data_IF_890300180217
#
_entry.id   IF_890300180217
#
_cell.length_a   1.000
_cell.length_b   1.000
_cell.length_c   1.000
_cell.angle_alpha   90.00
_cell.angle_beta   90.00
_cell.angle_gamma   90.00
#
_symmetry.space_group_name_H-M   'P 1'
#
loop_
_entity.id
_entity.type
_entity.pdbx_description
1 polymer ?
#
# COMPACT_ATOMS: atom_id res chain seq x y z
N UNK A 1 -23.28 -17.46 -10.69
CA UNK A 1 -22.85 -16.82 -9.70
C UNK A 1 -21.48 -16.29 -9.11
N UNK A 2 -21.33 -15.29 -10.02
CA UNK A 2 -20.04 -14.90 -10.65
C UNK A 2 -19.87 -13.17 -10.13
N UNK A 3 -19.20 -12.88 -9.31
CA UNK A 3 -18.97 -11.23 -9.29
C UNK A 3 -18.14 -11.12 -8.37
N UNK A 4 -18.43 -11.33 -7.21
CA UNK A 4 -17.57 -10.51 -5.27
C UNK A 4 -15.95 -11.17 -5.99
N UNK A 5 -15.72 -11.98 -6.70
CA UNK A 5 -14.14 -12.38 -6.94
C UNK A 5 -13.42 -10.98 -7.79
N UNK A 6 -14.18 -10.87 -9.01
CA UNK A 6 -13.74 -9.43 -9.85
C UNK A 6 -13.86 -8.53 -9.40
N UNK A 7 -15.00 -7.76 -8.33
CA UNK A 7 -14.79 -6.76 -7.82
C UNK A 7 -13.65 -6.77 -6.71
N UNK A 8 -13.40 -7.23 -5.91
CA UNK A 8 -12.20 -7.71 -5.53
C UNK A 8 -10.90 -7.40 -5.65
N UNK A 9 -10.48 -8.01 -6.97
CA UNK A 9 -9.36 -7.64 -7.12
C UNK A 9 -9.31 -6.43 -7.85
N UNK A 10 -10.44 -5.97 -8.62
CA UNK A 10 -10.15 -4.43 -9.10
C UNK A 10 -10.37 -3.39 -8.22
N UNK A 11 -10.82 -3.85 -6.84
CA UNK A 11 -10.53 -3.18 -5.15
C UNK A 11 -9.58 -2.65 -5.12
N UNK A 12 -8.96 -3.73 -5.07
CA UNK A 12 -7.22 -3.98 -4.57
C UNK A 12 -6.32 -3.22 -5.63
N UNK A 13 -6.51 -3.27 -6.83
CA UNK A 13 -5.99 -2.76 -8.07
C UNK A 13 -5.73 -1.74 -8.08
N UNK A 14 -6.58 -0.64 -7.39
CA UNK A 14 -7.30 0.38 -7.41
C UNK A 14 -6.59 1.58 -6.28
N UNK A 15 -6.57 0.37 -5.01
CA UNK A 15 -5.70 0.54 -3.80
C UNK A 15 -4.19 1.02 -4.38
N UNK A 16 -4.14 -0.19 -4.55
CA UNK A 16 -2.20 -0.24 -4.77
C UNK A 16 -2.13 0.88 -6.15
N UNK A 17 -2.52 1.48 -6.98
CA UNK A 17 -2.65 2.63 -7.77
C UNK A 17 -2.68 4.06 -7.25
N UNK A 18 -3.61 4.03 -6.04
CA UNK A 18 -3.72 5.11 -5.21
C UNK A 18 -2.36 5.33 -4.30
N UNK A 19 -1.72 3.79 -3.71
CA UNK A 19 -0.51 4.18 -2.64
C UNK A 19 0.71 5.03 -4.14
N UNK A 20 0.88 4.45 -5.39
CA UNK A 20 1.89 4.13 -6.03
C UNK A 20 2.11 6.04 -6.40
N UNK A 21 0.22 6.32 -6.72
CA UNK A 21 0.09 8.22 -6.88
C UNK A 21 0.86 9.18 -5.54
N UNK A 22 0.54 8.49 -4.80
CA UNK A 22 0.73 8.91 -3.01
C UNK A 22 2.27 9.34 -3.42
N UNK A 23 2.88 8.14 -3.18
CA UNK A 23 4.34 7.57 -3.33
C UNK A 23 4.95 8.45 -4.23
N UNK A 24 4.18 8.77 -5.16
CA UNK A 24 5.24 9.63 -6.81
C UNK A 24 5.37 11.15 -6.21
N UNK A 25 4.97 11.54 -5.26
CA UNK A 25 4.83 12.95 -5.30
C UNK A 25 5.97 13.15 -3.95
N UNK A 26 6.82 12.46 -3.89
CA UNK A 26 8.11 12.38 -2.23
C UNK A 26 9.11 11.62 -3.37
N UNK A 27 8.83 10.46 -3.93
CA UNK A 27 10.09 9.49 -4.22
C UNK A 27 9.55 8.45 -5.86
N UNK A 28 10.08 8.92 -6.70
CA UNK A 28 9.45 8.57 -8.43
C UNK A 28 9.71 7.01 -8.59
N UNK A 29 10.56 6.28 -7.96
CA UNK A 29 11.27 5.38 -8.27
C UNK A 29 10.79 4.36 -7.57
N UNK A 30 9.93 4.50 -6.08
CA UNK A 30 9.51 3.44 -5.48
C UNK A 30 7.71 3.46 -6.18
N UNK A 31 7.65 4.71 -6.90
CA UNK A 31 6.28 4.60 -7.36
C UNK A 31 6.41 3.60 -8.06
N UNK A 32 6.91 3.87 -9.14
CA UNK A 32 7.68 2.43 -10.31
C UNK A 32 7.24 1.40 -9.99
N UNK A 33 8.54 1.00 -8.90
CA UNK A 33 8.66 -0.47 -8.04
C UNK A 33 6.79 -0.77 -7.82
N UNK A 34 6.35 -0.81 -6.99
CA UNK A 34 4.29 -0.62 -6.97
C UNK A 34 4.03 -1.04 -7.80
N UNK A 35 4.30 -0.15 -9.12
CA UNK A 35 3.19 -0.33 -10.13
C UNK A 35 3.88 -1.30 -11.27
N UNK A 36 5.03 -1.77 -10.80
CA UNK A 36 5.86 -3.10 -11.58
C UNK A 36 5.70 -4.42 -10.76
N UNK A 37 5.40 -3.99 -9.87
CA UNK A 37 4.95 -5.39 -8.55
C UNK A 37 3.12 -5.64 -9.19
N UNK A 38 2.20 -4.63 -9.47
CA UNK A 38 1.16 -5.20 -9.38
C UNK A 38 1.00 -5.28 -10.93
N UNK A 39 1.88 -5.02 -11.91
CA UNK A 39 1.83 -5.15 -13.60
C UNK A 39 2.20 -6.48 -13.18
N UNK A 40 3.25 -7.24 -12.62
CA UNK A 40 3.64 -8.79 -12.45
C UNK A 40 2.30 -9.68 -12.38
N UNK A 41 1.06 -9.04 -11.89
CA UNK A 41 0.18 -9.99 -11.65
C UNK A 41 -0.03 -10.32 -9.76
N UNK A 42 0.84 -9.82 -9.37
CA UNK A 42 0.72 -9.86 -7.74
C UNK A 42 0.04 -8.63 -7.07
N UNK A 43 -0.75 -8.59 -6.84
CA UNK A 43 -1.67 -7.33 -6.43
C UNK A 43 -1.76 -7.17 -4.94
N UNK A 44 -1.20 -8.58 -3.92
CA UNK A 44 -1.04 -8.33 -2.77
C UNK A 44 0.34 -7.73 -2.42
N UNK A 45 1.53 -8.35 -3.33
CA UNK A 45 2.69 -7.84 -3.05
C UNK A 45 2.63 -6.60 -3.15
N UNK A 46 2.47 -5.92 -4.37
CA UNK A 46 2.52 -4.47 -4.66
C UNK A 46 1.67 -3.62 -3.41
N UNK A 47 0.53 -4.40 -2.75
CA UNK A 47 -0.09 -3.52 -1.76
C UNK A 47 0.97 -3.75 -0.59
N UNK A 48 1.47 -4.45 -0.27
CA UNK A 48 3.01 -4.78 0.86
C UNK A 48 3.77 -3.47 0.40
N UNK A 49 4.42 -3.70 -0.46
CA UNK A 49 5.45 -2.60 -1.22
C UNK A 49 4.80 -1.31 -1.25
N UNK A 50 3.43 -1.09 -1.56
CA UNK A 50 2.98 0.51 -1.47
C UNK A 50 3.15 1.04 -0.29
N UNK A 51 2.74 -0.04 1.13
CA UNK A 51 2.34 0.32 2.60
C UNK A 51 3.68 0.45 3.15
N UNK A 52 4.71 -0.42 2.31
CA UNK A 52 5.99 0.15 2.75
C UNK A 52 6.65 1.41 2.18
N UNK A 53 7.12 1.58 1.53
CA UNK A 53 7.29 2.95 0.59
C UNK A 53 6.66 3.86 1.57
N UNK A 54 5.45 3.90 1.87
CA UNK A 54 4.33 5.17 1.78
C UNK A 54 5.00 5.76 3.57
N UNK A 55 5.17 4.65 4.18
CA UNK A 55 5.85 5.13 5.12
C UNK A 55 6.90 5.48 5.50
N UNK A 56 8.11 4.46 4.72
CA UNK A 56 9.50 5.07 4.79
C UNK A 56 9.44 6.34 4.00
N UNK A 57 8.76 6.98 2.84
CA UNK A 57 8.77 8.35 2.35
C UNK A 57 8.07 9.21 3.53
N UNK A 58 7.50 9.01 4.45
CA UNK A 58 6.70 9.53 5.23
C UNK A 58 5.48 10.22 5.07
N UNK A 59 4.44 9.72 3.65
CA UNK A 59 3.65 9.92 2.73
C UNK A 59 2.98 10.16 4.43
N UNK A 60 1.69 11.38 4.13
CA UNK A 60 0.54 10.77 4.94
C UNK A 60 -1.12 10.23 4.41
N UNK A 61 -1.03 9.07 4.70
CA UNK A 61 -1.83 7.89 4.02
C UNK A 61 -3.00 8.44 4.94
N UNK A 62 -4.10 8.63 3.64
CA UNK A 62 -5.41 8.68 3.58
C UNK A 62 -5.99 8.20 4.72
N UNK A 63 -6.78 8.13 5.23
CA UNK A 63 -7.36 7.15 6.78
C UNK A 63 -8.75 6.14 5.59
N UNK A 64 -9.35 6.45 4.88
CA UNK A 64 -10.32 5.68 4.10
C UNK A 64 -9.37 4.92 3.36
N UNK A 65 -7.77 5.09 2.56
CA UNK A 65 -6.93 4.25 2.28
C UNK A 65 -6.19 3.23 3.41
N UNK A 66 -6.06 3.61 4.29
CA UNK A 66 -5.85 3.05 5.57
C UNK A 66 -6.94 1.51 5.50
N UNK A 67 -8.02 2.37 5.75
CA UNK A 67 -9.32 0.74 6.07
C UNK A 67 -9.19 0.37 5.08
N UNK A 68 -9.31 0.78 3.52
CA UNK A 68 -9.27 -0.55 2.83
C UNK A 68 -7.83 -1.26 2.81
N UNK A 69 -6.74 -0.80 3.08
CA UNK A 69 -5.49 -1.91 3.54
C UNK A 69 -6.01 -2.72 4.35
N UNK A 70 -6.52 -2.26 5.41
CA UNK A 70 -6.37 -3.33 6.62
C UNK A 70 -7.47 -4.85 6.08
N UNK A 71 -7.65 -4.59 5.38
CA UNK A 71 -8.99 -5.68 4.65
C UNK A 71 -8.38 -6.82 3.61
N UNK A 72 -6.71 -6.18 2.99
CA UNK A 72 -6.26 -7.30 2.48
C UNK A 72 -4.95 -7.66 3.15
N UNK A 73 -4.09 -6.68 3.99
CA UNK A 73 -3.08 -7.32 5.34
C UNK A 73 -3.51 -8.54 6.12
N UNK A 74 -2.26 -9.68 5.75
CA UNK A 74 -2.66 -10.22 6.99
C UNK A 74 -1.27 -11.02 7.54
N UNK A 75 -0.97 -12.05 8.38
CA UNK A 75 0.44 -11.45 8.84
C UNK A 75 1.78 -12.19 8.60
N UNK A 76 1.06 -12.72 7.41
CA UNK A 76 2.54 -13.07 6.30
C UNK A 76 2.63 -11.45 5.54
N UNK A 77 2.47 -10.94 5.49
CA UNK A 77 2.46 -9.50 4.95
C UNK A 77 4.31 -8.62 5.90
N UNK A 78 4.61 -9.29 6.46
CA UNK A 78 5.80 -8.53 8.18
C UNK A 78 5.89 -7.19 8.01
N UNK A 79 6.87 -7.11 7.14
CA UNK A 79 7.11 -5.47 7.31
C UNK A 79 6.15 -4.58 6.69
N UNK A 80 5.24 -4.94 6.19
CA UNK A 80 4.49 -4.36 5.73
C UNK A 80 3.25 -4.32 6.72
N UNK A 81 2.68 -4.96 6.85
CA UNK A 81 1.82 -4.96 8.44
C UNK A 81 2.18 -4.34 8.99
N UNK A 82 3.69 -4.66 9.84
CA UNK A 82 4.51 -3.30 10.66
C UNK A 82 4.02 -1.67 10.44
N UNK A 83 4.22 -1.81 9.04
CA UNK A 83 4.25 -0.40 8.53
C UNK A 83 2.34 0.40 8.82
N UNK A 84 1.73 -0.82 8.16
CA UNK A 84 0.38 -0.17 8.32
C UNK A 84 -0.18 0.06 9.89
N UNK A 85 0.34 -0.80 10.72
CA UNK A 85 0.46 -0.68 12.46
C UNK A 85 0.88 0.40 12.96
N UNK A 86 1.94 0.90 12.49
CA UNK A 86 2.29 2.51 12.56
C UNK A 86 1.66 3.48 12.24
N UNK A 87 1.21 3.24 11.27
CA UNK A 87 0.19 4.17 10.52
C UNK A 87 -1.09 4.49 11.47
N UNK A 88 -1.78 3.12 11.72
CA UNK A 88 -2.78 3.20 13.09
C UNK A 88 -2.50 3.99 13.91
N UNK A 89 -1.20 3.51 14.33
CA UNK A 89 -0.89 4.38 15.88
C UNK A 89 -0.65 5.81 15.96
N UNK A 90 -0.99 6.94 14.87
CA UNK A 90 -0.40 7.75 14.62
C UNK A 90 1.51 8.15 14.61
N UNK A 91 2.39 7.14 14.64
CA UNK A 91 3.24 6.94 14.68
C UNK A 91 3.46 7.26 13.84
N UNK A 92 4.54 8.59 13.66
CA UNK A 92 4.95 8.97 12.55
C UNK A 92 6.55 8.26 12.51
N UNK A 93 7.31 7.90 11.49
CA UNK A 93 8.89 7.40 11.44
C UNK A 93 9.38 9.07 11.26
N UNK A 94 10.37 9.37 12.15
CA UNK A 94 11.25 10.72 11.92
C UNK A 94 12.13 10.38 10.98
N UNK A 95 11.88 10.86 9.64
CA UNK A 95 12.95 10.71 8.53
C UNK A 95 14.36 11.45 9.40
N UNK A 96 15.37 10.21 9.06
CA UNK A 96 16.31 10.43 9.59
C UNK A 96 16.85 11.73 8.43
N UNK A 97 17.22 12.82 9.58
CA UNK A 97 17.79 14.01 8.92
C UNK A 97 19.12 13.90 8.42
#
# INVERSE_FOLDING_TARGET
MESKHSDSASSLAKLVKAYARLIDQFNHEHAIDVLNDLDSGEPSLALGTGVFYAWEDGADVPSDMLAETGKWLGPEDGYALKAYQDFMSGKKVHAAA
#
